data_IF_667853882337
#
_entry.id   IF_667853882337
#
_cell.length_a   1.000
_cell.length_b   1.000
_cell.length_c   1.000
_cell.angle_alpha   90.00
_cell.angle_beta   90.00
_cell.angle_gamma   90.00
#
_symmetry.space_group_name_H-M   'P 1'
#
loop_
_entity.id
_entity.type
_entity.pdbx_description
1 polymer ?
#
# COMPACT_ATOMS: atom_id res chain seq x y z
N UNK A 1 43.46 -5.58 -17.44
CA UNK A 1 42.53 -6.42 -17.56
C UNK A 1 41.57 -5.36 -17.47
N UNK A 2 40.15 -6.05 -17.99
CA UNK A 2 39.53 -5.75 -18.06
C UNK A 2 38.05 -6.43 -17.68
N UNK A 3 37.34 -5.85 -16.51
CA UNK A 3 36.64 -6.47 -15.51
C UNK A 3 34.85 -5.90 -16.27
N UNK A 4 34.41 -6.39 -17.11
CA UNK A 4 32.87 -6.14 -17.30
C UNK A 4 31.99 -6.52 -16.62
N UNK A 5 31.67 -6.00 -15.45
CA UNK A 5 30.76 -5.98 -14.41
C UNK A 5 29.10 -6.43 -15.25
N UNK A 6 28.53 -7.49 -15.22
CA UNK A 6 27.76 -7.53 -15.69
C UNK A 6 26.67 -7.72 -14.34
N UNK A 7 25.82 -6.26 -14.58
CA UNK A 7 24.45 -5.87 -13.83
C UNK A 7 23.52 -6.67 -14.14
N UNK A 8 23.33 -7.52 -13.71
CA UNK A 8 22.13 -8.44 -13.92
C UNK A 8 20.79 -7.41 -13.12
N UNK A 9 20.40 -6.46 -13.77
CA UNK A 9 19.40 -5.78 -13.19
C UNK A 9 18.05 -6.57 -12.88
N UNK A 10 17.82 -7.52 -11.98
CA UNK A 10 16.99 -7.77 -11.68
C UNK A 10 15.13 -7.11 -11.48
N UNK A 11 14.95 -7.14 -12.57
CA UNK A 11 13.80 -5.86 -12.76
C UNK A 11 12.26 -6.49 -11.76
N UNK A 12 13.00 -6.59 -10.17
CA UNK A 12 11.11 -7.27 -9.64
C UNK A 12 9.97 -6.26 -9.85
N UNK A 13 9.58 -6.97 -10.20
CA UNK A 13 8.14 -6.20 -10.19
C UNK A 13 7.35 -6.17 -9.01
N UNK A 14 7.39 -4.90 -8.28
CA UNK A 14 7.11 -4.57 -6.90
C UNK A 14 5.90 -3.54 -7.15
N UNK A 15 4.57 -3.97 -6.09
CA UNK A 15 3.71 -3.35 -6.15
C UNK A 15 4.06 -1.74 -5.55
N UNK A 16 3.64 -1.48 -6.05
CA UNK A 16 3.87 0.46 -5.81
C UNK A 16 2.62 1.17 -5.20
N UNK A 17 2.32 1.91 -4.65
CA UNK A 17 1.17 2.99 -4.44
C UNK A 17 1.72 4.54 -3.91
N UNK A 18 1.12 5.57 -4.68
CA UNK A 18 1.48 6.93 -4.34
C UNK A 18 1.04 6.95 -2.64
N UNK A 19 2.12 7.92 -1.96
CA UNK A 19 2.11 7.78 -0.69
C UNK A 19 0.66 8.45 -0.19
N UNK A 20 0.05 8.96 -0.77
CA UNK A 20 -1.12 9.62 -0.29
C UNK A 20 -1.96 8.43 0.02
N UNK A 21 -2.21 7.17 -0.86
CA UNK A 21 -3.34 6.12 -0.39
C UNK A 21 -2.63 5.21 0.91
N UNK A 22 -1.50 5.50 0.94
CA UNK A 22 -0.61 4.74 2.46
C UNK A 22 -1.19 5.39 3.57
N UNK A 23 -1.86 4.90 4.86
CA UNK A 23 -2.33 5.54 5.98
C UNK A 23 -1.46 4.47 7.49
N UNK A 24 -0.89 5.84 8.26
CA UNK A 24 -0.17 4.56 9.39
C UNK A 24 -1.37 4.60 10.72
N UNK A 25 -1.69 3.73 10.96
CA UNK A 25 -2.17 3.40 12.65
C UNK A 25 -1.54 2.70 13.48
N UNK A 26 -1.45 3.13 14.49
CA UNK A 26 -0.87 2.25 15.30
C UNK A 26 0.29 1.26 15.24
N UNK A 27 1.17 1.91 14.77
CA UNK A 27 2.58 1.56 14.37
C UNK A 27 2.86 0.78 13.21
N UNK A 28 1.38 0.42 12.73
CA UNK A 28 1.14 -0.18 11.58
C UNK A 28 1.13 0.45 9.88
N UNK A 29 0.97 -0.21 8.82
CA UNK A 29 0.35 0.51 7.50
C UNK A 29 0.00 0.18 6.89
N UNK A 30 -1.31 0.39 6.39
CA UNK A 30 -2.41 -0.19 5.54
C UNK A 30 -2.63 0.84 4.58
N UNK A 31 -3.07 0.10 3.67
CA UNK A 31 -4.05 0.22 2.13
C UNK A 31 -5.46 0.04 2.24
N UNK A 32 -6.30 1.01 1.73
CA UNK A 32 -7.97 1.06 1.42
C UNK A 32 -8.23 0.52 -0.36
N UNK A 33 -8.39 -1.00 -0.01
CA UNK A 33 -8.90 -1.66 -1.34
C UNK A 33 -10.21 -1.12 -1.67
N UNK A 34 -10.62 -0.76 -2.84
CA UNK A 34 -12.04 -0.37 -3.07
C UNK A 34 -12.53 -1.48 -3.28
N UNK A 35 -14.21 -2.07 -2.28
CA UNK A 35 -14.82 -3.09 -2.88
C UNK A 35 -16.09 -2.37 -3.57
N UNK A 36 -16.98 -3.64 -3.90
CA UNK A 36 -18.30 -3.14 -4.52
C UNK A 36 -19.59 -2.43 -3.26
N UNK A 37 -20.55 -1.69 -4.30
CA UNK A 37 -21.41 -0.97 -3.02
C UNK A 37 -20.37 -0.04 -2.33
N UNK A 38 -19.54 1.04 -2.18
CA UNK A 38 -18.89 1.93 -1.88
C UNK A 38 -18.28 1.38 -0.61
N UNK A 39 -17.83 0.20 -0.53
CA UNK A 39 -17.21 -0.26 0.77
C UNK A 39 -15.47 -0.40 0.43
N UNK A 40 -15.17 -0.25 1.59
CA UNK A 40 -13.24 -0.41 1.53
C UNK A 40 -13.09 -1.67 2.84
N UNK A 41 -11.92 -1.90 2.28
CA UNK A 41 -11.18 -2.94 2.97
C UNK A 41 -9.89 -2.52 3.63
N UNK A 42 -9.89 -2.47 4.86
CA UNK A 42 -8.21 -1.78 5.48
C UNK A 42 -7.66 -2.99 5.23
N UNK A 43 -6.41 -3.02 4.98
CA UNK A 43 -5.78 -4.40 4.56
C UNK A 43 -4.14 -3.60 5.04
N UNK A 44 -3.38 -4.42 6.49
CA UNK A 44 -2.28 -4.33 6.60
C UNK A 44 -1.41 -4.84 5.49
N UNK A 45 -0.15 -3.76 5.08
CA UNK A 45 0.87 -3.79 4.59
C UNK A 45 2.35 -3.96 4.97
N UNK A 46 3.27 -3.99 4.91
CA UNK A 46 4.43 -3.95 5.12
C UNK A 46 5.75 -2.96 3.55
N UNK A 47 5.94 -1.28 4.29
CA UNK A 47 6.85 -0.74 3.44
C UNK A 47 7.81 -1.37 3.03
N UNK A 48 8.68 -0.84 2.16
CA UNK A 48 9.60 -1.35 1.87
C UNK A 48 10.76 0.16 1.04
N UNK A 49 10.88 -0.09 0.07
CA UNK A 49 11.37 1.54 -0.64
C UNK A 49 10.11 2.25 -0.92
N UNK A 50 10.55 3.89 -0.55
CA UNK A 50 9.78 5.03 -0.52
C UNK A 50 10.60 5.92 -1.87
N UNK A 51 10.43 6.40 -2.86
CA UNK A 51 10.89 7.07 -4.04
C UNK A 51 9.69 7.74 -4.72
N UNK A 52 9.96 9.34 -4.69
CA UNK A 52 9.34 9.79 -5.60
C UNK A 52 7.90 10.25 -5.21
N UNK A 53 7.31 9.64 -4.25
CA UNK A 53 6.21 10.15 -3.92
C UNK A 53 5.28 8.54 -3.95
N UNK A 54 6.34 7.65 -4.10
CA UNK A 54 5.47 6.03 -4.07
C UNK A 54 6.41 5.54 -3.18
N UNK A 55 5.11 4.20 -2.40
CA UNK A 55 6.11 3.50 -1.73
C UNK A 55 5.46 1.78 -2.32
N UNK A 56 6.61 1.18 -1.92
CA UNK A 56 6.75 -0.17 -2.75
C UNK A 56 6.00 -0.91 -1.21
N UNK A 57 5.28 -1.32 -1.61
CA UNK A 57 4.22 -2.70 -0.69
C UNK A 57 4.13 -4.18 -0.60
N UNK A 58 4.07 -4.56 0.21
CA UNK A 58 4.32 -6.29 0.31
C UNK A 58 2.96 -6.47 1.14
N UNK A 59 1.67 -6.93 0.68
CA UNK A 59 0.95 -7.67 1.80
C UNK A 59 1.60 -9.31 2.27
N UNK A 60 1.28 -9.88 3.16
CA UNK A 60 1.79 -10.14 4.17
C UNK A 60 1.19 -11.45 3.88
N UNK A 61 -0.13 -11.87 2.79
CA UNK A 61 0.02 -13.08 2.00
C UNK A 61 -0.36 -13.19 0.50
N UNK A 62 -0.47 -14.69 0.25
CA UNK A 62 -0.16 -15.08 -0.72
C UNK A 62 -1.45 -14.10 -1.64
N UNK A 63 -2.18 -13.60 -1.69
CA UNK A 63 -3.37 -13.06 -2.62
C UNK A 63 -2.80 -12.32 -3.60
N UNK A 64 -3.38 -12.44 -5.02
CA UNK A 64 -2.82 -11.51 -6.07
C UNK A 64 -3.70 -10.14 -6.15
N UNK A 65 -3.52 -8.89 -5.28
CA UNK A 65 -4.23 -8.19 -5.51
C UNK A 65 -3.99 -6.89 -6.57
N UNK A 66 -3.10 -7.07 -7.34
CA UNK A 66 -2.55 -6.55 -8.81
C UNK A 66 -3.98 -5.91 -9.11
N UNK A 67 -5.13 -6.19 -9.50
CA UNK A 67 -6.02 -5.69 -10.59
C UNK A 67 -7.44 -5.19 -9.47
N UNK A 68 -6.90 -5.02 -8.39
CA UNK A 68 -7.70 -4.60 -7.41
C UNK A 68 -7.63 -3.04 -7.37
N UNK A 69 -8.37 -2.13 -7.14
CA UNK A 69 -8.49 -0.68 -7.08
C UNK A 69 -8.63 -0.51 -5.16
N UNK A 70 -7.22 0.53 -6.11
CA UNK A 70 -6.63 0.87 -4.25
C UNK A 70 -7.06 2.72 -4.51
N UNK A 71 -8.03 2.60 -2.76
CA UNK A 71 -7.84 4.66 -2.55
C UNK A 71 -6.45 5.04 -2.46
N UNK A 72 -6.27 6.00 -3.23
CA UNK A 72 -5.14 6.90 -3.27
C UNK A 72 -5.65 8.34 -2.87
N UNK A 73 -6.91 8.90 -3.03
CA UNK A 73 -6.96 10.28 -2.28
C UNK A 73 -8.06 10.01 -1.19
N UNK A 74 -8.42 10.39 -0.08
CA UNK A 74 -8.90 10.74 1.00
C UNK A 74 -8.68 9.02 1.57
N UNK A 75 -7.55 8.56 1.81
CA UNK A 75 -7.20 7.46 2.46
C UNK A 75 -7.24 7.75 3.69
N UNK A 76 -6.63 8.88 4.38
CA UNK A 76 -6.60 9.11 5.47
C UNK A 76 -8.01 9.82 6.02
N UNK A 77 -9.04 9.82 5.29
CA UNK A 77 -10.36 10.56 5.68
C UNK A 77 -11.06 8.84 5.73
N UNK A 78 -10.73 7.76 5.26
CA UNK A 78 -11.59 6.55 5.74
C UNK A 78 -11.21 5.84 6.82
N UNK A 79 -10.04 6.42 6.90
CA UNK A 79 -9.44 5.90 8.30
C UNK A 79 -9.90 6.95 9.80
N UNK A 80 -10.06 7.98 9.44
CA UNK A 80 -10.65 9.33 10.75
C UNK A 80 -12.02 8.71 10.67
N UNK A 81 -12.73 7.86 9.49
CA UNK A 81 -14.17 7.90 9.71
C UNK A 81 -14.09 6.52 10.39
N UNK A 82 -13.28 5.35 10.28
CA UNK A 82 -13.43 4.18 10.62
C UNK A 82 -13.31 4.48 12.04
N UNK A 83 -12.43 5.40 12.71
CA UNK A 83 -11.84 5.52 14.10
C UNK A 83 -13.26 6.68 15.19
N UNK A 84 -13.50 7.05 14.26
CA UNK A 84 -14.70 7.96 14.69
C UNK A 84 -15.61 7.26 15.19
N UNK A 85 -16.36 6.21 14.29
CA UNK A 85 -17.40 4.95 14.25
C UNK A 85 -16.95 4.17 15.06
N UNK A 86 -15.86 3.89 15.89
CA UNK A 86 -15.45 2.94 16.46
C UNK A 86 -15.55 3.66 17.83
N UNK A 87 -15.26 4.85 17.66
CA UNK A 87 -15.58 5.60 19.24
C UNK A 87 -17.15 6.22 19.57
N UNK A 88 -17.90 5.82 18.76
CA UNK A 88 -19.49 5.85 19.23
C UNK A 88 -19.97 4.65 19.95
N UNK A 89 -19.51 3.82 19.77
CA UNK A 89 -20.27 2.77 20.62
C UNK A 89 -19.51 2.61 21.96
#
# INVERSE_FOLDING_TARGET
MYMNAQVEVSTNKALVIPNEGLVRFEDKEYVYMAMADKKYEMIEVTTQNNENGYTQIAFGDSIDRKDKEFVIKGAYTLLMKMKNTAEEE
#
